data_IF_926460968653
#
_entry.id   IF_926460968653
#
_cell.length_a   1.000
_cell.length_b   1.000
_cell.length_c   1.000
_cell.angle_alpha   90.00
_cell.angle_beta   90.00
_cell.angle_gamma   90.00
#
_symmetry.space_group_name_H-M   'P 1'
#
loop_
_entity.id
_entity.type
_entity.pdbx_description
1 polymer ?
#
# COMPACT_ATOMS: atom_id res chain seq x y z
N UNK A 1 -10.61 -9.09 12.94
CA UNK A 1 -10.05 -7.85 12.99
C UNK A 1 -8.69 -7.72 13.61
N UNK A 2 -7.66 -7.03 13.17
CA UNK A 2 -6.51 -6.40 14.60
C UNK A 2 -6.88 -5.24 14.89
N UNK A 3 -7.18 -5.16 16.25
CA UNK A 3 -7.33 -3.65 17.02
C UNK A 3 -5.84 -3.28 17.80
N UNK A 4 -5.72 -1.90 17.53
CA UNK A 4 -4.26 -1.45 17.64
C UNK A 4 -4.65 -0.01 19.10
N UNK A 5 -4.86 -0.75 20.11
CA UNK A 5 -5.24 0.44 21.12
C UNK A 5 -4.17 1.61 21.23
N UNK A 6 -3.93 2.54 20.82
CA UNK A 6 -3.18 4.24 20.56
C UNK A 6 -3.80 4.35 22.26
N UNK A 7 -2.41 5.26 22.64
CA UNK A 7 -2.16 6.15 23.97
C UNK A 7 -2.12 7.55 23.04
N UNK A 8 -2.44 8.50 24.05
CA UNK A 8 -1.92 9.97 23.64
C UNK A 8 -1.11 10.26 23.19
N UNK A 9 0.34 9.22 24.45
CA UNK A 9 2.00 9.46 23.90
C UNK A 9 1.58 8.70 22.78
N UNK A 10 0.90 7.31 22.04
CA UNK A 10 1.37 6.85 21.01
C UNK A 10 1.36 7.53 19.89
N UNK A 11 -0.15 8.32 19.70
CA UNK A 11 -0.71 9.18 18.79
C UNK A 11 0.45 10.90 18.25
N UNK A 12 1.04 11.26 19.63
CA UNK A 12 1.86 12.47 19.82
C UNK A 12 3.26 12.09 18.79
N UNK A 13 3.39 10.54 19.47
CA UNK A 13 4.85 10.06 18.85
C UNK A 13 4.43 9.76 17.56
N UNK A 14 3.49 9.08 17.12
CA UNK A 14 3.28 8.60 15.44
C UNK A 14 4.22 9.31 14.60
N UNK A 15 5.18 8.86 13.90
CA UNK A 15 6.14 8.43 12.69
C UNK A 15 6.01 8.12 11.81
N UNK A 16 6.34 8.89 10.24
CA UNK A 16 6.80 7.89 8.97
C UNK A 16 8.35 7.29 9.20
N UNK A 17 8.14 6.34 8.60
CA UNK A 17 9.83 5.69 8.34
C UNK A 17 9.26 5.62 6.76
N UNK A 18 11.02 5.82 6.16
CA UNK A 18 11.55 5.27 4.70
C UNK A 18 12.58 4.28 4.84
N UNK A 19 11.87 3.09 5.35
CA UNK A 19 12.81 1.94 5.38
C UNK A 19 13.52 1.40 4.31
N UNK A 20 14.63 0.85 3.73
CA UNK A 20 15.12 0.06 3.13
C UNK A 20 14.74 -1.39 3.29
N UNK A 21 15.17 -2.14 4.85
CA UNK A 21 15.10 -3.35 5.05
C UNK A 21 13.43 -3.58 5.34
N UNK A 22 11.84 -3.04 5.02
CA UNK A 22 11.07 -2.98 5.11
C UNK A 22 10.62 -3.22 3.68
N UNK A 23 11.19 -2.46 2.42
CA UNK A 23 11.07 -2.36 0.97
C UNK A 23 11.53 -4.20 0.88
N UNK A 24 12.47 -4.55 1.08
CA UNK A 24 13.59 -5.37 0.93
C UNK A 24 12.48 -6.57 1.27
N UNK A 25 12.10 -6.83 2.26
CA UNK A 25 11.14 -7.76 3.41
C UNK A 25 9.96 -8.04 2.29
N UNK A 26 9.36 -7.05 2.09
CA UNK A 26 8.14 -6.38 1.09
C UNK A 26 8.42 -6.74 -0.28
N UNK A 27 9.24 -6.94 -1.31
CA UNK A 27 10.06 -8.02 -2.46
C UNK A 27 10.06 -9.32 -2.08
N UNK A 28 10.41 -10.14 -0.79
CA UNK A 28 10.75 -10.91 -0.14
C UNK A 28 8.96 -12.06 -0.40
N UNK A 29 7.88 -10.67 0.10
CA UNK A 29 6.90 -11.57 0.11
C UNK A 29 6.27 -12.41 -1.39
N UNK A 30 6.04 -13.30 -1.36
CA UNK A 30 5.35 -13.72 -2.56
C UNK A 30 4.10 -13.37 -2.86
N UNK A 31 3.31 -13.08 -2.21
CA UNK A 31 1.94 -12.47 -1.54
C UNK A 31 1.61 -10.98 -2.67
N UNK A 32 2.77 -9.85 -2.43
CA UNK A 32 3.03 -9.05 -2.48
C UNK A 32 3.61 -8.31 -3.55
N UNK A 33 4.53 -9.78 -4.06
CA UNK A 33 5.39 -9.23 -5.31
C UNK A 33 4.85 -9.90 -6.39
N UNK A 34 3.66 -10.52 -6.42
CA UNK A 34 2.77 -10.95 -7.66
C UNK A 34 2.29 -10.28 -8.68
N UNK A 35 2.01 -8.90 -7.67
CA UNK A 35 0.77 -7.98 -7.98
C UNK A 35 1.53 -7.04 -8.59
N UNK A 36 2.39 -6.81 -9.07
CA UNK A 36 3.33 -6.05 -10.10
C UNK A 36 3.33 -4.37 -10.08
N UNK A 37 3.55 -4.10 -8.72
CA UNK A 37 3.90 -3.15 -8.04
C UNK A 37 5.03 -2.10 -8.94
N UNK A 38 4.49 -0.85 -9.62
CA UNK A 38 5.09 0.20 -10.40
C UNK A 38 6.63 0.29 -9.62
N UNK A 39 8.21 -0.28 -10.04
CA UNK A 39 9.32 -0.09 -9.46
C UNK A 39 9.45 -0.95 -8.42
N UNK A 40 8.68 -1.92 -8.13
CA UNK A 40 9.26 -3.53 -7.92
C UNK A 40 9.71 -4.51 -8.43
N UNK A 41 10.62 -5.14 -8.04
CA UNK A 41 10.73 -6.66 -8.88
C UNK A 41 9.84 -7.60 -8.69
N UNK A 42 9.68 -8.30 -9.74
CA UNK A 42 8.63 -9.73 -10.08
C UNK A 42 8.85 -10.37 -9.36
N UNK A 43 7.89 -11.18 -9.04
CA UNK A 43 8.08 -12.13 -8.16
C UNK A 43 9.48 -13.79 -8.82
N UNK A 44 9.22 -13.66 -10.54
CA UNK A 44 10.46 -14.32 -10.52
C UNK A 44 11.75 -13.82 -10.99
N UNK A 45 11.70 -12.78 -11.25
CA UNK A 45 12.91 -11.65 -10.79
C UNK A 45 13.90 -12.04 -9.84
N UNK A 46 12.80 -11.81 -8.24
CA UNK A 46 13.40 -12.17 -7.30
C UNK A 46 13.86 -13.55 -6.99
N UNK A 47 13.02 -14.30 -7.34
CA UNK A 47 13.68 -15.91 -7.17
C UNK A 47 14.88 -16.24 -7.98
N UNK A 48 14.91 -15.59 -9.16
CA UNK A 48 15.80 -16.06 -10.04
C UNK A 48 17.29 -14.87 -9.29
N UNK A 49 17.45 -13.91 -8.58
CA UNK A 49 18.52 -13.72 -7.82
C UNK A 49 18.63 -13.90 -6.73
N UNK A 50 17.80 -14.84 -6.07
CA UNK A 50 18.12 -15.38 -4.65
C UNK A 50 18.53 -16.72 -5.13
N UNK A 51 18.93 -17.15 -6.19
CA UNK A 51 19.27 -18.88 -6.81
C UNK A 51 20.91 -18.39 -7.29
N UNK A 52 20.94 -17.20 -7.93
CA UNK A 52 21.72 -16.93 -9.17
C UNK A 52 22.97 -16.35 -7.66
N UNK A 53 22.40 -15.61 -6.98
CA UNK A 53 23.40 -15.18 -5.97
C UNK A 53 23.80 -16.38 -4.46
N UNK A 54 23.04 -17.18 -4.27
CA UNK A 54 23.35 -18.42 -3.30
C UNK A 54 22.82 -17.43 -2.00
N UNK A 55 21.61 -16.50 -2.07
CA UNK A 55 21.12 -16.04 -1.09
C UNK A 55 19.66 -17.17 -0.22
N UNK A 56 20.91 -18.08 0.19
CA UNK A 56 20.09 -19.37 0.74
C UNK A 56 19.14 -18.97 2.24
N UNK A 57 18.99 -18.24 2.93
CA UNK A 57 18.51 -17.61 4.23
C UNK A 57 17.29 -16.75 3.36
N UNK A 58 17.59 -15.75 2.67
CA UNK A 58 16.60 -15.28 2.16
C UNK A 58 15.81 -16.16 0.57
N UNK A 59 16.30 -16.92 0.27
CA UNK A 59 15.55 -18.32 -0.51
C UNK A 59 14.49 -19.12 0.53
N UNK A 60 14.53 -19.71 1.55
CA UNK A 60 14.19 -20.09 3.00
C UNK A 60 13.47 -19.44 3.08
N UNK A 61 13.33 -17.94 3.68
CA UNK A 61 12.50 -16.95 4.44
C UNK A 61 11.18 -16.52 3.27
N UNK A 62 11.63 -16.24 2.31
CA UNK A 62 10.59 -16.04 1.23
C UNK A 62 9.08 -16.84 1.29
N UNK A 63 9.44 -18.76 1.22
CA UNK A 63 8.72 -19.09 1.64
C UNK A 63 7.85 -19.74 2.06
N UNK A 64 8.55 -18.93 3.56
CA UNK A 64 7.79 -18.94 4.53
C UNK A 64 6.49 -18.23 4.94
N UNK A 65 5.06 -18.78 5.19
CA UNK A 65 4.05 -17.42 4.51
C UNK A 65 3.75 -17.46 6.59
N UNK A 66 3.93 -15.85 6.39
CA UNK A 66 3.88 -15.29 7.82
C UNK A 66 4.14 -13.60 7.50
N UNK A 67 3.42 -13.10 8.82
CA UNK A 67 4.01 -11.88 9.23
C UNK A 67 5.28 -11.24 9.31
N UNK A 68 5.78 -11.26 8.61
CA UNK A 68 7.40 -11.18 8.91
C UNK A 68 7.85 -10.35 10.72
N UNK A 69 6.94 -11.07 11.09
CA UNK A 69 7.22 -10.16 12.64
C UNK A 69 8.85 -11.06 13.39
N UNK A 70 9.72 -11.76 13.09
CA UNK A 70 10.76 -12.64 12.84
C UNK A 70 11.88 -11.11 12.62
N UNK A 71 11.93 -10.45 11.46
CA UNK A 71 12.29 -9.66 11.52
C UNK A 71 11.64 -7.93 11.66
N UNK A 72 12.22 -7.41 12.83
CA UNK A 72 11.85 -6.45 13.33
C UNK A 72 12.08 -5.24 12.48
N UNK A 73 11.05 -4.50 12.25
CA UNK A 73 11.06 -3.04 11.61
C UNK A 73 11.65 -2.16 12.80
N UNK A 74 12.57 -2.25 13.27
CA UNK A 74 12.97 -0.96 14.19
C UNK A 74 13.68 -0.05 13.72
N UNK A 75 12.51 0.88 13.66
CA UNK A 75 12.98 2.58 12.88
C UNK A 75 13.97 3.07 13.66
N UNK A 76 14.74 3.07 13.54
CA UNK A 76 16.28 4.12 14.06
C UNK A 76 15.65 5.82 13.66
N UNK A 77 15.49 5.86 12.66
CA UNK A 77 15.09 7.14 12.31
C UNK A 77 14.21 7.38 10.93
N UNK A 78 14.04 8.51 10.93
CA UNK A 78 12.88 9.06 9.52
C UNK A 78 13.39 8.07 8.23
N UNK A 79 14.52 8.07 8.34
CA UNK A 79 15.50 7.59 7.18
C UNK A 79 16.52 6.82 7.31
N UNK A 80 16.36 5.63 7.93
CA UNK A 80 17.81 5.02 7.88
C UNK A 80 18.52 4.65 6.49
N UNK A 81 19.86 4.54 6.70
CA UNK A 81 20.50 4.26 5.60
C UNK A 81 20.49 2.06 6.02
N UNK A 82 20.57 1.92 4.79
CA UNK A 82 20.72 -0.10 4.77
C UNK A 82 21.87 -0.11 5.73
N UNK A 83 22.59 0.34 6.07
CA UNK A 83 23.84 -0.28 6.79
C UNK A 83 23.29 0.08 8.49
N UNK A 84 22.37 1.08 8.36
CA UNK A 84 22.09 1.62 9.88
C UNK A 84 21.08 0.01 10.14
N UNK A 85 20.01 -0.34 9.04
CA UNK A 85 19.05 -0.75 9.57
C UNK A 85 19.64 -1.91 9.58
N UNK A 86 20.75 -2.67 8.76
CA UNK A 86 21.20 -4.06 8.91
C UNK A 86 22.02 -4.16 10.74
N UNK A 87 23.04 -3.22 10.49
CA UNK A 87 23.43 -3.27 11.84
C UNK A 87 22.77 -2.96 12.58
N UNK A 88 21.45 -2.37 12.98
CA UNK A 88 20.35 -3.04 14.45
C UNK A 88 19.52 -3.81 14.23
N UNK A 89 19.62 -4.29 13.21
CA UNK A 89 19.06 -6.24 12.65
C UNK A 89 19.86 -6.76 13.63
N UNK A 90 21.35 -6.60 13.31
CA UNK A 90 22.10 -7.89 14.06
C UNK A 90 22.31 -7.23 15.89
N UNK A 91 22.27 -6.16 15.92
CA UNK A 91 22.55 -5.44 17.30
C UNK A 91 20.78 -5.44 18.38
N UNK A 92 19.99 -6.46 17.53
CA UNK A 92 18.28 -6.64 17.92
C UNK A 92 18.33 -7.38 19.16
N UNK A 93 17.93 -7.22 20.31
CA UNK A 93 17.08 -8.09 21.22
C UNK A 93 15.72 -8.35 21.62
N UNK A 94 15.01 -9.42 22.06
CA UNK A 94 15.69 -11.09 21.02
C UNK A 94 16.23 -10.60 19.68
N UNK A 95 16.80 -11.80 19.77
CA UNK A 95 17.77 -12.00 18.23
C UNK A 95 17.07 -12.10 16.95
N UNK A 96 16.91 -11.63 15.66
CA UNK A 96 15.71 -12.05 14.29
C UNK A 96 15.98 -13.85 14.56
N UNK A 97 17.02 -14.34 15.07
CA UNK A 97 17.00 -15.95 14.85
C UNK A 97 16.00 -16.44 15.77
N UNK A 98 16.03 -15.60 17.23
CA UNK A 98 15.31 -16.17 18.72
C UNK A 98 14.14 -16.33 18.21
N UNK A 99 13.53 -14.59 17.04
CA UNK A 99 11.90 -14.40 17.54
C UNK A 99 11.34 -15.24 16.03
N UNK A 100 12.76 -15.85 15.19
CA UNK A 100 12.07 -16.56 14.11
C UNK A 100 12.00 -17.84 14.62
N UNK A 101 12.73 -18.57 15.31
CA UNK A 101 12.58 -19.69 16.04
C UNK A 101 11.48 -20.24 16.57
N UNK A 102 10.80 -18.64 17.50
CA UNK A 102 10.03 -18.40 18.40
C UNK A 102 8.76 -18.67 17.73
N UNK A 103 8.66 -17.72 16.24
CA UNK A 103 7.58 -18.04 15.05
C UNK A 103 7.65 -19.23 14.50
N UNK A 104 8.63 -19.93 14.10
CA UNK A 104 8.45 -21.47 13.73
C UNK A 104 8.09 -22.43 14.80
N UNK A 105 8.06 -21.68 16.22
CA UNK A 105 7.43 -23.15 16.96
C UNK A 105 5.95 -22.53 17.56
N UNK A 106 5.81 -21.67 17.38
CA UNK A 106 4.53 -20.94 18.00
C UNK A 106 3.54 -20.55 16.34
N UNK A 107 3.77 -20.98 15.55
CA UNK A 107 3.13 -21.66 14.24
C UNK A 107 2.73 -23.12 14.36
N UNK A 108 2.23 -23.77 15.20
CA UNK A 108 2.20 -25.02 15.33
C UNK A 108 0.80 -25.72 15.94
N UNK A 109 -0.46 -25.03 16.02
CA UNK A 109 -0.88 -24.94 16.80
C UNK A 109 -2.05 -25.50 15.71
N UNK A 110 -1.86 -25.86 14.41
CA UNK A 110 -3.09 -26.17 13.07
C UNK A 110 -2.30 -26.85 11.91
N UNK A 111 -2.25 -27.76 11.82
CA UNK A 111 -2.28 -29.15 11.08
C UNK A 111 -1.26 -29.85 11.34
N UNK A 112 -2.08 -30.97 12.07
CA UNK A 112 -1.71 -32.34 11.60
C UNK A 112 -0.75 -33.02 10.62
N UNK A 113 0.10 -32.30 9.49
CA UNK A 113 0.55 -32.82 8.38
C UNK A 113 1.93 -32.31 8.36
N UNK A 114 2.98 -33.41 7.33
CA UNK A 114 4.22 -33.25 7.14
C UNK A 114 5.19 -31.97 7.28
N UNK A 115 6.09 -31.75 7.60
CA UNK A 115 6.38 -30.29 8.46
C UNK A 115 6.98 -30.18 6.79
N UNK A 116 6.32 -28.66 6.62
CA UNK A 116 7.28 -28.01 5.89
C UNK A 116 8.38 -28.19 5.82
N UNK A 117 9.68 -28.78 4.51
CA UNK A 117 10.81 -28.72 3.93
C UNK A 117 11.64 -27.59 4.74
N UNK A 118 11.44 -26.13 4.04
CA UNK A 118 11.80 -25.10 4.43
C UNK A 118 11.87 -24.36 5.54
N UNK A 119 10.42 -24.94 6.74
CA UNK A 119 10.77 -24.81 8.21
C UNK A 119 11.77 -25.61 8.53
N UNK A 120 11.53 -27.05 8.49
CA UNK A 120 12.72 -27.46 9.22
C UNK A 120 14.07 -27.24 9.08
N UNK A 121 14.35 -27.12 7.62
CA UNK A 121 16.01 -26.22 7.08
C UNK A 121 16.45 -25.07 8.25
N UNK A 122 15.28 -24.21 8.33
CA UNK A 122 14.74 -22.81 8.95
C UNK A 122 15.30 -23.22 10.42
N UNK A 123 14.89 -24.15 11.28
CA UNK A 123 15.17 -25.06 12.14
C UNK A 123 16.63 -25.55 12.48
N UNK A 124 16.93 -25.89 11.67
CA UNK A 124 18.52 -26.95 11.30
C UNK A 124 19.10 -25.80 11.66
N UNK A 125 19.05 -24.57 10.15
CA UNK A 125 20.05 -23.43 10.48
C UNK A 125 20.34 -22.43 11.94
N UNK A 126 19.07 -22.64 12.42
CA UNK A 126 18.93 -21.37 13.73
C UNK A 126 19.94 -22.65 15.23
N UNK A 127 19.67 -23.68 14.99
CA UNK A 127 20.16 -24.50 16.11
C UNK A 127 21.61 -24.57 15.82
N UNK A 128 22.07 -24.54 14.87
CA UNK A 128 23.30 -24.28 14.49
C UNK A 128 24.14 -23.17 14.84
N UNK A 129 23.34 -22.29 15.04
CA UNK A 129 24.00 -20.53 15.48
C UNK A 129 23.39 -19.44 15.20
N UNK A 130 22.54 -19.07 16.21
CA UNK A 130 21.35 -17.92 15.49
C UNK A 130 21.96 -16.61 15.66
N UNK A 131 22.81 -16.52 16.45
CA UNK A 131 24.09 -15.09 15.76
C UNK A 131 24.47 -15.39 14.30
N UNK A 132 25.01 -16.40 14.13
CA UNK A 132 25.43 -17.10 12.50
C UNK A 132 24.79 -16.22 11.45
N UNK A 133 23.46 -17.20 11.85
CA UNK A 133 22.23 -17.18 10.69
C UNK A 133 21.79 -15.90 10.59
N UNK A 134 21.75 -15.17 12.05
CA UNK A 134 21.74 -13.07 11.90
C UNK A 134 22.61 -12.62 11.25
N UNK A 135 23.83 -12.73 11.26
CA UNK A 135 24.94 -11.88 10.47
C UNK A 135 24.48 -11.91 9.11
N UNK A 136 24.83 -13.94 8.71
CA UNK A 136 24.78 -14.07 7.45
C UNK A 136 23.22 -13.43 6.71
N UNK A 137 21.98 -13.25 7.39
CA UNK A 137 21.05 -12.60 6.68
C UNK A 137 20.97 -11.71 6.46
N UNK A 138 22.06 -10.55 7.19
CA UNK A 138 22.39 -9.32 7.47
C UNK A 138 23.22 -9.16 5.89
N UNK A 139 24.12 -9.61 5.52
CA UNK A 139 24.79 -10.11 4.55
C UNK A 139 24.04 -10.35 3.04
N UNK A 140 23.21 -11.62 3.35
CA UNK A 140 22.62 -11.95 2.53
C UNK A 140 21.38 -10.68 1.59
N UNK A 141 20.63 -9.60 3.01
CA UNK A 141 19.90 -8.79 2.61
C UNK A 141 20.74 -7.32 1.94
N UNK A 142 22.03 -7.53 2.40
CA UNK A 142 22.77 -6.08 2.16
C UNK A 142 22.99 -6.43 0.56
N UNK A 143 23.61 -7.92 0.06
CA UNK A 143 23.65 -8.48 -1.37
C UNK A 143 21.89 -8.47 -2.00
N UNK A 144 21.01 -8.75 -1.99
CA UNK A 144 19.86 -8.83 -2.28
C UNK A 144 19.21 -7.12 -2.92
N UNK A 145 19.72 -6.09 -1.57
CA UNK A 145 19.33 -4.78 -1.80
C UNK A 145 20.14 -3.94 -3.00
N UNK A 146 21.64 -4.51 -2.93
CA UNK A 146 22.43 -3.86 -4.05
C UNK A 146 22.15 -4.27 -5.23
N UNK A 147 21.72 -5.64 -5.61
CA UNK A 147 21.11 -6.41 -7.00
C UNK A 147 20.02 -5.67 -7.34
N UNK A 148 18.77 -6.07 -6.59
CA UNK A 148 17.19 -5.89 -6.58
C UNK A 148 16.96 -4.25 -7.06
N UNK A 149 16.95 -3.80 -5.53
CA UNK A 149 16.32 -2.41 -5.08
C UNK A 149 17.28 -1.08 -5.19
N UNK A 150 18.42 -1.46 -4.87
CA UNK A 150 19.18 -0.23 -5.27
C UNK A 150 19.10 0.56 -6.43
N UNK A 151 18.88 -0.04 -7.64
CA UNK A 151 18.52 0.24 -8.87
C UNK A 151 17.33 1.35 -9.07
N UNK A 152 16.46 0.68 -8.41
CA UNK A 152 15.10 1.76 -7.88
C UNK A 152 14.79 2.13 -7.07
N UNK A 153 15.71 1.99 -6.33
CA UNK A 153 15.40 2.76 -4.79
C UNK A 153 15.11 4.26 -4.59
N UNK A 154 15.63 5.27 -5.51
CA UNK A 154 15.43 6.55 -5.75
C UNK A 154 13.85 7.06 -6.08
N UNK A 155 13.63 5.63 -6.54
CA UNK A 155 12.18 6.27 -7.45
C UNK A 155 10.99 5.66 -6.11
N UNK A 156 11.26 4.23 -5.95
CA UNK A 156 10.96 4.21 -4.30
C UNK A 156 10.54 4.94 -3.28
N UNK A 157 11.90 5.46 -2.58
CA UNK A 157 11.94 6.60 -1.97
C UNK A 157 11.22 7.41 -1.97
N UNK A 158 11.26 8.09 -3.19
CA UNK A 158 10.86 9.72 -3.45
C UNK A 158 8.88 9.16 -3.53
N UNK A 159 8.77 8.08 -4.04
CA UNK A 159 7.10 7.84 -4.10
C UNK A 159 6.65 7.51 -2.29
N UNK A 160 7.60 6.72 -1.80
CA UNK A 160 7.12 7.27 -0.44
C UNK A 160 7.04 8.36 0.46
N UNK A 161 8.29 9.27 0.02
CA UNK A 161 8.49 10.61 0.40
C UNK A 161 6.97 11.50 0.33
N UNK A 162 6.74 11.52 -1.30
CA UNK A 162 5.35 11.96 -1.76
C UNK A 162 4.57 11.44 -0.77
N UNK A 163 4.14 10.42 -0.47
CA UNK A 163 2.87 10.22 0.41
C UNK A 163 3.35 10.44 1.71
N UNK A 164 4.17 10.73 2.32
CA UNK A 164 4.39 10.79 3.58
C UNK A 164 4.15 13.02 3.36
N UNK A 165 4.69 13.41 2.65
CA UNK A 165 3.67 14.76 2.29
C UNK A 165 2.52 15.03 2.35
N UNK A 166 2.46 13.88 1.73
CA UNK A 166 0.08 14.10 1.73
C UNK A 166 -0.42 14.11 2.86
N UNK A 167 0.24 12.88 3.50
CA UNK A 167 -0.04 12.94 4.80
C UNK A 167 -0.19 13.72 6.03
N UNK A 168 1.18 14.73 5.96
CA UNK A 168 1.65 15.32 6.45
C UNK A 168 0.61 16.61 6.34
N UNK A 169 -0.10 16.79 5.40
CA UNK A 169 -1.13 17.79 4.84
C UNK A 169 -2.28 17.83 5.24
N UNK A 170 -2.54 15.84 5.18
CA UNK A 170 -3.93 16.12 5.62
C UNK A 170 -4.15 15.95 7.41
N UNK A 171 -2.77 15.59 8.00
CA UNK A 171 -2.96 15.66 9.41
C UNK A 171 -2.85 17.34 10.18
N UNK A 172 -2.29 18.13 9.00
CA UNK A 172 -2.26 19.68 9.55
C UNK A 172 -3.18 20.56 9.30
N UNK A 173 -4.43 19.60 8.23
CA UNK A 173 -5.47 20.29 8.29
C UNK A 173 -7.06 19.93 8.77
N UNK A 174 -6.76 18.42 8.93
CA UNK A 174 -7.94 17.30 9.10
C UNK A 174 -7.54 17.01 10.62
N UNK A 175 -6.31 17.00 11.17
CA UNK A 175 -5.79 16.18 12.58
C UNK A 175 -5.37 14.86 12.23
N UNK A 176 -4.84 14.39 13.42
CA UNK A 176 -4.04 12.98 13.01
C UNK A 176 -5.10 11.98 13.14
N UNK A 177 -6.40 12.11 13.26
CA UNK A 177 -7.43 11.08 13.52
C UNK A 177 -7.76 11.02 11.51
N UNK A 178 -7.84 12.38 10.72
CA UNK A 178 -8.54 12.10 9.22
C UNK A 178 -7.07 11.84 8.83
N UNK A 179 -5.91 11.63 9.31
CA UNK A 179 -4.55 10.82 8.35
C UNK A 179 -4.51 9.49 9.00
N UNK A 180 -4.77 9.03 10.10
CA UNK A 180 -5.07 7.71 10.38
C UNK A 180 -6.00 6.56 9.70
N UNK A 181 -6.99 7.72 9.55
CA UNK A 181 -8.49 7.13 8.81
C UNK A 181 -8.09 6.75 7.47
N UNK A 182 -7.54 7.72 6.65
CA UNK A 182 -7.41 7.98 5.10
C UNK A 182 -6.30 6.84 4.74
N UNK A 183 -5.36 5.71 5.78
CA UNK A 183 -4.30 5.53 5.30
C UNK A 183 -4.56 4.07 4.17
N UNK A 184 -5.89 3.50 4.48
CA UNK A 184 -6.27 2.51 3.52
C UNK A 184 -7.71 2.16 3.52
N UNK A 185 -7.91 1.36 2.46
CA UNK A 185 -9.54 1.06 2.95
C UNK A 185 -10.01 0.11 4.11
N UNK A 186 -8.82 -0.37 4.02
CA UNK A 186 -9.24 -1.38 5.50
C UNK A 186 -8.90 -1.29 6.74
N UNK A 187 -8.22 0.15 6.98
CA UNK A 187 -7.83 0.46 8.13
C UNK A 187 -8.65 1.58 8.57
N UNK A 188 -8.93 1.56 9.73
CA UNK A 188 -10.45 2.60 10.63
C UNK A 188 -9.96 3.17 11.67
N UNK A 189 -9.59 4.40 12.02
CA UNK A 189 -9.42 5.10 13.39
C UNK A 189 -10.65 5.69 14.05
N UNK A 190 -10.82 5.36 15.08
CA UNK A 190 -12.39 5.61 16.10
C UNK A 190 -11.65 5.51 17.66
N UNK A 191 -12.07 6.43 18.60
CA UNK A 191 -12.21 6.41 19.99
C UNK A 191 -10.52 5.40 20.34
N UNK A 192 -9.55 5.89 20.09
CA UNK A 192 -8.08 5.69 19.86
C UNK A 192 -7.63 4.33 19.73
N UNK A 193 -8.68 3.62 18.69
CA UNK A 193 -8.62 1.87 18.29
C UNK A 193 -8.17 2.11 16.53
N UNK A 194 -6.57 1.84 16.25
CA UNK A 194 -6.88 1.67 14.90
C UNK A 194 -7.66 0.37 14.51
N UNK A 195 -8.07 0.34 13.64
CA UNK A 195 -8.49 -1.07 13.13
C UNK A 195 -7.81 -1.53 11.72
N UNK A 196 -7.75 -2.73 11.83
CA UNK A 196 -7.12 -3.18 10.23
C UNK A 196 -8.19 -4.35 10.01
N UNK A 197 -8.54 -4.78 9.14
CA UNK A 197 -9.48 -5.61 8.48
C UNK A 197 -8.38 -6.37 7.98
N UNK A 198 -7.17 -7.40 7.89
CA UNK A 198 -6.69 -8.37 7.54
C UNK A 198 -7.27 -9.96 7.83
N UNK A 199 -8.16 -9.88 8.33
CA UNK A 199 -8.69 -11.53 8.64
C UNK A 199 -8.60 -12.08 9.81
N UNK A 200 -7.15 -11.54 10.75
CA UNK A 200 -6.91 -11.67 12.14
C UNK A 200 -7.93 -11.28 13.02
N UNK A 201 -7.87 -12.02 14.24
CA UNK A 201 -8.54 -11.73 15.41
C UNK A 201 -7.55 -11.08 16.27
N UNK A 202 -7.25 -9.85 16.57
CA UNK A 202 -5.52 -9.67 17.67
C UNK A 202 -6.39 -8.39 18.03
N UNK A 203 -6.09 -8.50 19.72
CA UNK A 203 -5.90 -6.93 20.36
C UNK A 203 -4.58 -6.41 20.56
N UNK A 204 -4.23 -5.55 20.26
CA UNK A 204 -2.47 -5.10 20.81
C UNK A 204 -2.64 -3.77 21.46
N UNK A 205 -2.01 -3.73 22.80
CA UNK A 205 -2.25 -2.41 23.03
C UNK A 205 -0.86 -2.04 23.09
N UNK A 206 -0.61 -0.78 22.29
CA UNK A 206 1.39 -0.28 22.06
C UNK A 206 1.42 1.37 23.14
N UNK A 207 2.15 1.20 23.91
CA UNK A 207 2.49 2.46 24.96
C UNK A 207 3.69 3.21 24.22
N UNK A 208 4.12 2.62 22.99
CA UNK A 208 5.34 3.26 22.49
C UNK A 208 5.16 3.83 21.02
N UNK A 209 5.88 4.31 20.15
CA UNK A 209 5.44 5.03 19.01
C UNK A 209 4.48 3.98 18.11
N UNK A 210 3.58 4.42 17.14
CA UNK A 210 2.78 4.04 15.88
C UNK A 210 3.76 4.08 14.95
N UNK A 211 4.71 3.79 14.29
CA UNK A 211 5.68 4.05 12.89
C UNK A 211 4.74 3.77 12.01
N UNK A 212 4.54 4.51 10.99
CA UNK A 212 3.74 4.16 9.61
C UNK A 212 4.77 4.46 8.49
N UNK A 213 4.71 3.21 7.81
CA UNK A 213 5.67 2.64 6.64
C UNK A 213 4.72 2.61 5.25
N UNK A 214 4.64 3.80 4.70
CA UNK A 214 4.73 3.85 3.28
C UNK A 214 4.91 3.07 2.33
N UNK A 215 4.29 2.02 1.40
CA UNK A 215 5.27 1.19 0.68
C UNK A 215 5.03 1.37 -0.28
N UNK A 216 6.06 1.33 -2.00
CA UNK A 216 5.64 1.30 -3.27
C UNK A 216 4.54 0.13 -3.68
N UNK A 217 4.58 -0.52 -3.07
CA UNK A 217 3.41 -1.81 -3.23
C UNK A 217 1.66 -1.62 -3.66
N UNK A 218 1.10 -2.31 -4.42
CA UNK A 218 -0.04 -2.09 -5.16
C UNK A 218 -0.91 -2.87 -3.96
N UNK A 219 -2.20 -2.98 -4.15
CA UNK A 219 -3.17 -2.58 -3.46
C UNK A 219 -3.71 -3.59 -1.89
N UNK A 220 -2.15 -4.48 -1.59
CA UNK A 220 -2.25 -4.68 -0.30
C UNK A 220 -1.81 -3.80 1.11
N UNK A 221 -1.63 -4.05 1.98
CA UNK A 221 -1.56 -3.87 3.36
C UNK A 221 -0.53 -4.74 3.81
N UNK A 222 0.76 -4.29 4.66
CA UNK A 222 1.23 -5.07 5.50
C UNK A 222 1.58 -4.55 6.80
N UNK A 223 0.82 -5.29 7.77
CA UNK A 223 0.71 -5.01 9.08
C UNK A 223 1.48 -5.72 10.20
N UNK A 224 2.54 -5.22 10.28
CA UNK A 224 3.90 -5.71 11.64
C UNK A 224 3.19 -4.79 12.53
N UNK A 225 2.70 -6.13 13.57
CA UNK A 225 2.37 -5.88 15.33
C UNK A 225 4.09 -6.75 15.61
N UNK A 226 4.56 -5.64 16.28
CA UNK A 226 5.85 -6.44 17.30
C UNK A 226 5.42 -7.05 18.21
N UNK A 227 6.08 -8.09 18.07
CA UNK A 227 5.22 -9.42 19.42
C UNK A 227 5.20 -8.86 20.45
N UNK A 228 3.66 -8.98 20.98
CA UNK A 228 3.33 -8.64 22.00
C UNK A 228 3.49 -8.58 23.07
N UNK A 229 4.36 -8.35 23.71
CA UNK A 229 4.84 -7.41 24.98
C UNK A 229 4.50 -6.55 25.14
N UNK A 230 3.57 -6.00 26.24
CA UNK A 230 3.47 -4.71 26.50
C UNK A 230 4.56 -3.09 26.25
N UNK A 231 4.44 -2.65 25.48
CA UNK A 231 5.32 -1.56 25.11
C UNK A 231 6.51 -1.74 23.83
N UNK A 232 6.00 -3.05 22.83
CA UNK A 232 6.42 -3.06 21.83
C UNK A 232 5.94 -2.18 20.69
N UNK A 233 6.79 -1.26 20.07
CA UNK A 233 6.62 -0.09 18.33
C UNK A 233 5.55 -1.38 17.50
N UNK A 234 4.92 -0.84 17.06
CA UNK A 234 4.29 -0.87 16.05
C UNK A 234 4.44 -0.21 14.81
N UNK A 235 4.50 -1.12 13.60
CA UNK A 235 4.80 -0.85 12.59
C UNK A 235 3.72 -1.05 11.45
N UNK A 236 3.05 0.03 10.93
CA UNK A 236 2.09 -0.12 10.10
C UNK A 236 2.31 0.16 8.02
N UNK A 237 2.86 -0.83 7.49
CA UNK A 237 2.89 -0.71 6.54
C UNK A 237 2.22 -0.95 5.51
N UNK A 238 1.71 0.06 4.31
CA UNK A 238 0.34 0.63 4.06
C UNK A 238 1.00 1.03 2.27
N UNK A 239 0.02 1.09 1.30
CA UNK A 239 0.76 1.17 0.10
C UNK A 239 0.15 2.52 -0.28
N UNK A 240 1.24 3.37 -0.42
CA UNK A 240 1.42 5.10 -0.99
C UNK A 240 0.65 4.82 -2.12
N UNK A 241 -0.16 5.82 -2.06
CA UNK A 241 -1.27 5.79 -2.59
C UNK A 241 -0.65 6.45 -4.45
N UNK A 242 -0.95 5.99 -5.65
CA UNK A 242 -0.51 6.26 -7.04
C UNK A 242 -0.94 7.22 -6.98
N UNK A 243 0.47 8.62 -7.52
CA UNK A 243 -0.12 9.75 -7.63
C UNK A 243 -1.74 10.07 -8.12
N UNK A 244 -2.50 9.32 -9.00
CA UNK A 244 -3.97 9.35 -9.60
C UNK A 244 -4.52 9.02 -8.28
N UNK A 245 -4.47 8.33 -7.40
CA UNK A 245 -5.06 7.95 -6.35
C UNK A 245 -5.13 8.97 -4.89
N UNK A 246 -4.06 9.63 -5.37
CA UNK A 246 -3.22 10.66 -3.94
C UNK A 246 -3.66 12.04 -4.00
N UNK A 247 -5.32 12.61 -4.69
CA UNK A 247 -6.08 13.44 -4.74
C UNK A 247 -6.59 13.63 -3.52
N UNK A 248 -6.37 15.09 -2.31
CA UNK A 248 -7.36 15.08 -1.83
C UNK A 248 -8.23 14.72 -1.51
N UNK A 249 -9.24 13.86 -0.73
CA UNK A 249 -10.63 13.74 -0.81
C UNK A 249 -10.99 15.29 0.47
N UNK A 250 -11.34 16.16 -0.44
CA UNK A 250 -11.51 17.37 -0.01
C UNK A 250 -13.09 16.92 0.71
N UNK A 251 -13.37 17.64 1.92
CA UNK A 251 -14.67 17.54 2.60
C UNK A 251 -15.52 17.68 1.82
N UNK A 252 -16.63 16.51 1.92
CA UNK A 252 -18.01 16.21 1.21
C UNK A 252 -18.80 15.87 2.38
N UNK A 253 -19.43 16.68 2.92
CA UNK A 253 -20.86 16.23 3.90
C UNK A 253 -21.56 15.29 3.17
N UNK A 254 -21.80 13.81 3.60
CA UNK A 254 -22.92 13.10 3.14
C UNK A 254 -23.32 13.50 2.88
N UNK A 255 -24.23 13.90 1.37
CA UNK A 255 -25.05 14.14 0.95
C UNK A 255 -25.81 12.78 0.23
N UNK A 256 -26.79 12.47 0.66
CA UNK A 256 -27.68 11.44 0.59
C UNK A 256 -28.17 11.14 -0.93
N UNK A 257 -28.19 10.34 -1.96
CA UNK A 257 -29.38 10.48 -3.10
C UNK A 257 -28.79 10.24 -4.36
N UNK A 258 -29.23 9.01 -4.74
CA UNK A 258 -30.17 8.29 -6.15
C UNK A 258 -28.16 7.47 -6.82
N UNK A 259 -28.95 6.52 -7.32
CA UNK A 259 -28.19 5.54 -8.13
C UNK A 259 -27.90 6.01 -9.67
N UNK A 260 -26.69 5.95 -10.73
CA UNK A 260 -26.41 6.30 -11.89
C UNK A 260 -25.57 5.17 -13.00
N UNK A 261 -26.90 3.79 -12.87
CA UNK A 261 -26.66 3.41 -14.06
C UNK A 261 -27.04 3.97 -15.74
N UNK A 262 -28.10 4.30 -15.84
CA UNK A 262 -28.47 4.50 -16.90
C UNK A 262 -28.81 5.98 -17.35
N UNK A 263 -28.50 7.04 -16.93
CA UNK A 263 -29.05 8.37 -17.36
C UNK A 263 -27.79 9.25 -18.04
N UNK A 264 -26.24 8.73 -18.21
CA UNK A 264 -24.92 9.41 -19.10
C UNK A 264 -25.16 9.77 -20.17
N UNK A 265 -25.80 10.58 -20.83
CA UNK A 265 -26.18 11.07 -22.13
C UNK A 265 -25.22 11.11 -23.17
N UNK A 266 -24.98 11.03 -24.47
CA UNK A 266 -23.60 10.70 -25.37
C UNK A 266 -22.68 11.36 -25.31
N UNK A 267 -23.04 13.01 -24.93
CA UNK A 267 -21.61 13.86 -24.24
C UNK A 267 -21.03 13.62 -23.54
N UNK A 268 -21.42 13.47 -22.80
CA UNK A 268 -20.95 13.08 -20.69
C UNK A 268 -20.44 12.12 -20.93
N UNK A 269 -20.49 10.74 -22.00
CA UNK A 269 -19.45 9.34 -22.37
C UNK A 269 -18.68 9.65 -23.35
N UNK A 270 -18.53 11.11 -24.17
CA UNK A 270 -17.48 10.93 -24.86
C UNK A 270 -16.32 12.24 -24.61
N UNK A 271 -16.75 12.68 -23.99
CA UNK A 271 -16.07 13.46 -22.31
C UNK A 271 -15.47 12.86 -21.70
N UNK A 272 -16.07 12.01 -21.05
CA UNK A 272 -15.65 10.79 -19.86
C UNK A 272 -14.65 9.99 -20.10
N UNK A 273 -14.45 9.51 -21.94
CA UNK A 273 -13.84 8.90 -22.56
C UNK A 273 -12.13 9.63 -22.93
N UNK A 274 -12.44 10.85 -23.05
CA UNK A 274 -11.13 11.48 -23.46
C UNK A 274 -9.99 11.89 -22.04
N UNK A 275 -10.73 11.92 -21.12
CA UNK A 275 -10.39 12.00 -19.65
C UNK A 275 -9.57 11.00 -19.39
N UNK A 276 -9.05 9.88 -19.80
CA UNK A 276 -8.34 8.94 -19.64
C UNK A 276 -6.53 9.59 -19.07
N UNK A 277 -6.12 10.57 -19.76
CA UNK A 277 -5.30 11.96 -19.26
C UNK A 277 -5.94 13.46 -18.52
N UNK A 278 -5.15 13.90 -17.79
CA UNK A 278 -5.46 15.46 -17.62
C UNK A 278 -5.57 16.06 -18.54
N UNK A 279 -7.13 17.15 -18.31
CA UNK A 279 -7.36 18.09 -19.71
C UNK A 279 -8.09 19.31 -19.56
N UNK A 280 -7.44 20.14 -20.16
CA UNK A 280 -8.24 21.60 -19.50
C UNK A 280 -9.99 21.44 -20.35
N UNK A 281 -10.69 22.69 -19.57
CA UNK A 281 -11.75 22.69 -20.56
C UNK A 281 -11.67 23.62 -22.38
N UNK A 282 -10.15 24.04 -22.42
CA UNK A 282 -10.18 24.36 -23.22
C UNK A 282 -9.65 23.43 -24.69
N UNK A 283 -8.71 22.46 -24.12
CA UNK A 283 -8.32 21.38 -24.75
C UNK A 283 -9.48 20.73 -25.05
N UNK A 284 -10.26 19.88 -23.81
CA UNK A 284 -11.66 19.37 -24.46
C UNK A 284 -12.09 20.08 -25.20
N UNK A 285 -12.54 20.96 -25.19
CA UNK A 285 -13.72 21.75 -26.34
C UNK A 285 -12.91 21.98 -27.96
N UNK A 286 -11.63 22.45 -28.11
CA UNK A 286 -10.65 21.75 -29.27
C UNK A 286 -11.36 20.46 -29.75
N UNK A 287 -10.74 19.48 -28.74
CA UNK A 287 -11.05 17.66 -29.04
C UNK A 287 -12.54 17.71 -29.57
N UNK A 288 -13.71 18.32 -29.14
CA UNK A 288 -14.49 17.58 -29.54
C UNK A 288 -15.72 18.59 -30.02
N UNK A 289 -14.91 19.57 -30.41
CA UNK A 289 -15.70 21.05 -31.33
C UNK A 289 -16.90 21.26 -30.51
N UNK A 290 -17.12 21.45 -29.30
CA UNK A 290 -17.96 22.44 -28.01
C UNK A 290 -17.35 23.63 -27.92
N UNK A 291 -18.35 24.27 -27.59
CA UNK A 291 -17.99 25.24 -26.62
C UNK A 291 -17.57 25.31 -25.83
N UNK A 292 -16.36 26.18 -24.70
CA UNK A 292 -16.32 25.94 -23.38
C UNK A 292 -16.99 26.16 -22.41
N UNK A 293 -18.06 27.01 -22.67
CA UNK A 293 -19.48 26.71 -22.19
C UNK A 293 -20.21 25.41 -21.72
N UNK A 294 -20.31 25.18 -23.14
CA UNK A 294 -20.92 23.65 -22.86
C UNK A 294 -20.24 22.91 -22.11
N UNK A 295 -18.95 22.64 -22.77
CA UNK A 295 -17.50 21.54 -22.11
C UNK A 295 -17.88 21.78 -20.03
N UNK A 296 -17.66 23.25 -19.86
CA UNK A 296 -17.57 23.30 -18.62
C UNK A 296 -19.13 23.05 -18.09
N UNK A 297 -20.21 23.31 -18.47
CA UNK A 297 -21.65 22.39 -18.11
C UNK A 297 -21.82 20.83 -17.98
N UNK A 298 -20.88 20.38 -18.71
CA UNK A 298 -21.22 18.85 -18.82
C UNK A 298 -19.67 18.41 -17.66
N UNK A 299 -18.83 18.72 -17.68
CA UNK A 299 -17.75 18.77 -16.57
C UNK A 299 -18.29 19.09 -15.04
N UNK A 300 -18.92 19.99 -15.02
CA UNK A 300 -20.05 20.48 -13.38
C UNK A 300 -20.51 19.45 -13.18
N UNK A 301 -21.38 18.79 -14.12
CA UNK A 301 -22.31 17.40 -13.84
C UNK A 301 -21.55 16.50 -13.60
N UNK A 302 -20.71 16.05 -14.97
CA UNK A 302 -19.56 14.99 -14.36
C UNK A 302 -18.76 14.97 -13.11
N UNK A 303 -18.38 15.64 -12.26
CA UNK A 303 -18.04 16.33 -10.95
C UNK A 303 -18.88 16.15 -9.58
N UNK A 304 -20.06 16.67 -10.22
CA UNK A 304 -21.26 16.54 -8.91
C UNK A 304 -21.65 15.08 -8.61
N UNK A 305 -21.47 14.21 -9.62
CA UNK A 305 -21.83 12.91 -9.94
C UNK A 305 -20.28 12.64 -9.26
N UNK A 306 -19.61 12.85 -8.96
CA UNK A 306 -17.77 12.04 -8.76
C UNK A 306 -17.33 10.67 -9.53
N UNK A 307 -17.68 11.53 -11.32
CA UNK A 307 -17.43 10.42 -12.71
C UNK A 307 -16.23 11.01 -13.03
N UNK A 308 -15.71 12.47 -12.55
CA UNK A 308 -14.41 13.20 -13.02
C UNK A 308 -14.08 13.85 -11.37
N UNK A 309 -12.74 13.86 -11.71
CA UNK A 309 -11.80 14.77 -10.38
C UNK A 309 -11.39 16.12 -11.56
N UNK A 310 -11.35 17.17 -10.66
CA UNK A 310 -10.77 18.74 -11.07
C UNK A 310 -9.31 18.75 -9.86
N UNK A 311 -7.89 19.28 -10.66
CA UNK A 311 -7.08 19.98 -10.34
C UNK A 311 -6.68 21.67 -10.49
N UNK A 312 -6.26 22.09 -10.01
CA UNK A 312 -5.69 23.38 -10.56
C UNK A 312 -4.32 23.32 -10.38
N UNK A 313 -3.65 23.61 -11.97
CA UNK A 313 -2.32 23.95 -11.90
C UNK A 313 -1.76 25.56 -12.43
N UNK A 314 -1.33 26.77 -11.73
CA UNK A 314 -1.61 28.03 -11.91
C UNK A 314 -2.24 28.37 -12.61
N UNK A 315 -2.81 29.36 -13.73
CA UNK A 315 -3.78 29.85 -13.92
C UNK A 315 -4.89 28.94 -14.79
N UNK A 316 -4.55 27.57 -14.92
CA UNK A 316 -5.49 26.64 -15.75
C UNK A 316 -5.86 25.55 -14.53
N UNK A 317 -7.19 24.95 -15.56
CA UNK A 317 -7.76 24.08 -14.29
C UNK A 317 -7.78 22.69 -15.50
N UNK A 318 -7.37 21.51 -14.82
CA UNK A 318 -7.25 20.57 -15.66
C UNK A 318 -8.57 19.13 -14.78
N UNK A 319 -9.03 18.39 -15.78
CA UNK A 319 -9.76 17.83 -15.73
C UNK A 319 -9.33 16.27 -15.44
N UNK A 320 -9.82 15.22 -14.94
CA UNK A 320 -9.19 13.81 -15.42
C UNK A 320 -10.60 12.60 -14.56
N UNK A 321 -10.54 11.35 -15.46
CA UNK A 321 -11.74 10.74 -14.57
C UNK A 321 -11.25 10.28 -13.59
N UNK A 322 -12.41 10.09 -12.62
CA UNK A 322 -12.28 9.72 -11.30
C UNK A 322 -12.40 8.30 -11.56
N UNK A 323 -11.96 7.30 -10.53
CA UNK A 323 -11.63 5.74 -10.55
C UNK A 323 -13.44 5.14 -10.24
N UNK A 324 -14.19 6.47 -9.62
CA UNK A 324 -15.89 5.43 -9.93
C UNK A 324 -16.33 5.70 -11.25
N UNK A 325 -15.79 6.62 -11.92
CA UNK A 325 -16.13 6.19 -13.56
C UNK A 325 -15.37 5.22 -14.18
N UNK A 326 -14.45 4.47 -14.45
CA UNK A 326 -13.63 3.14 -14.42
C UNK A 326 -14.34 1.94 -14.02
N UNK A 327 -15.11 1.97 -12.66
CA UNK A 327 -15.84 1.03 -12.46
C UNK A 327 -16.64 1.11 -12.79
N UNK A 328 -17.74 2.20 -12.95
CA UNK A 328 -19.18 2.27 -13.93
C UNK A 328 -18.93 1.67 -15.62
N UNK A 329 -17.48 1.92 -16.22
CA UNK A 329 -17.33 1.92 -17.46
C UNK A 329 -16.79 -0.07 -17.24
N UNK A 330 -16.08 -0.29 -16.20
CA UNK A 330 -16.56 -1.60 -16.37
C UNK A 330 -17.14 -2.69 -16.46
N UNK A 331 -18.04 -2.63 -15.38
CA UNK A 331 -19.91 -2.95 -15.36
C UNK A 331 -20.71 -2.71 -16.94
N UNK A 332 -20.74 -1.35 -17.48
CA UNK A 332 -20.87 -1.39 -18.41
C UNK A 332 -20.95 -2.25 -19.64
N UNK A 333 -19.32 -2.67 -19.54
CA UNK A 333 -18.75 -3.91 -20.62
C UNK A 333 -18.92 -4.91 -20.32
N UNK A 334 -19.44 -5.60 -19.12
CA UNK A 334 -19.57 -6.78 -18.79
C UNK A 334 -21.05 -7.57 -19.03
N UNK A 335 -21.80 -6.38 -19.42
CA UNK A 335 -23.50 -6.25 -19.48
C UNK A 335 -23.86 -6.73 -20.77
N UNK A 336 -22.74 -6.54 -22.32
CA UNK A 336 -23.04 -7.16 -23.43
C UNK A 336 -24.25 -6.75 -24.13
N UNK A 337 -24.38 -5.72 -23.80
CA UNK A 337 -26.04 -5.03 -24.38
C UNK A 337 -25.55 -4.61 -25.94
N UNK A 338 -26.29 -5.67 -26.78
CA UNK A 338 -26.20 -5.34 -28.12
C UNK A 338 -27.69 -3.89 -28.20
N UNK A 339 -27.40 -2.84 -29.34
CA UNK A 339 -28.58 -2.07 -28.67
C UNK A 339 -29.44 -2.85 -29.98
N UNK A 340 -30.86 -2.54 -29.38
CA UNK A 340 -31.80 -3.00 -30.17
C UNK A 340 -32.09 -2.08 -31.35
N UNK A 341 -32.24 -2.28 -32.67
CA UNK A 341 -32.35 -1.02 -33.46
C UNK A 341 -33.37 -0.45 -33.34
N UNK A 342 -33.76 0.77 -33.76
CA UNK A 342 -34.35 1.58 -33.32
C UNK A 342 -35.62 1.07 -34.13
N UNK A 343 -37.30 0.89 -33.94
CA UNK A 343 -38.40 0.49 -34.85
C UNK A 343 -38.36 2.36 -35.71
N UNK A 344 -38.87 1.93 -36.80
CA UNK A 344 -39.31 3.06 -37.59
C UNK A 344 -40.53 4.03 -37.04
N UNK A 345 -40.01 5.19 -36.48
CA UNK A 345 -41.65 5.82 -36.57
C UNK A 345 -42.18 5.48 -37.89
N UNK A 346 -43.74 5.60 -37.55
CA UNK A 346 -44.45 5.25 -38.73
C UNK A 346 -44.76 6.39 -39.60
N UNK A 347 -45.60 5.87 -40.53
CA UNK A 347 -46.73 6.46 -41.33
C UNK A 347 -48.23 5.35 -41.28
#
# INVERSE_FOLDING_TARGET
MIRIRLTARSLATTRFVVSPLAHLRMALDTRLAVRGAEGLPGGGEVAAVLRRHRLHRLALLRGVPGDFAWLPLTPLAFRPSLDEELHALTAARPAPASRLAAYLDGAGGGARGAEDPRRAALRHQLRAGGEEFTRGLAEEAAEFFARVLAPRWPAVAARVESEIDLRGRIAARGGTAAMLGGLHPAVDFRDEVLGVRDGRELTVRTRGPLTLCPTALGAGHLTELGPGAAGTPVVLAYPAARRAEAAPRDFVPQAAGTGFGDGLGRSRVRLLKSLGEPRTTSQLAALHRLSPSTVSYHLSRLHGAGLVTRTRMGSNVYYERSVKAEVVSRRAAVTGYTPRPAAPRGG
#
